data_IF_074023262546
#
_entry.id   IF_074023262546
#
_cell.length_a   1.000
_cell.length_b   1.000
_cell.length_c   1.000
_cell.angle_alpha   90.00
_cell.angle_beta   90.00
_cell.angle_gamma   90.00
#
_symmetry.space_group_name_H-M   'P 1'
#
loop_
_entity.id
_entity.type
_entity.pdbx_description
1 polymer ?
#
# COMPACT_ATOMS: atom_id res chain seq x y z
N UNK A 1 11.90 17.96 14.27
CA UNK A 1 11.88 16.73 15.05
C UNK A 1 10.30 16.34 15.68
N UNK A 2 9.77 15.31 15.51
CA UNK A 2 8.81 14.89 16.09
C UNK A 2 8.69 14.44 17.28
N UNK A 3 7.63 14.75 18.20
CA UNK A 3 7.55 14.61 19.32
C UNK A 3 7.39 13.52 19.79
N UNK A 4 8.57 12.85 21.02
CA UNK A 4 8.78 11.05 21.03
C UNK A 4 8.18 10.78 21.54
N UNK A 5 6.20 10.67 21.07
CA UNK A 5 5.59 9.71 21.57
C UNK A 5 5.73 8.31 20.12
N UNK A 6 6.02 7.01 21.17
CA UNK A 6 5.55 6.32 20.34
C UNK A 6 4.72 6.16 18.98
N UNK A 7 4.85 5.63 18.02
CA UNK A 7 3.54 5.56 17.03
C UNK A 7 2.69 4.53 17.75
N UNK A 8 0.98 4.31 17.61
CA UNK A 8 0.61 3.73 18.41
C UNK A 8 0.47 2.01 17.23
N UNK A 9 0.94 1.35 17.29
CA UNK A 9 0.75 -0.15 16.80
C UNK A 9 -0.62 -0.71 16.71
N UNK A 10 -1.12 0.10 16.94
CA UNK A 10 -2.71 -0.83 17.37
C UNK A 10 -3.82 -1.05 15.74
N UNK A 11 -2.94 0.15 14.83
CA UNK A 11 -3.38 0.17 13.31
C UNK A 11 -2.90 -0.75 12.35
N UNK A 12 -1.50 -1.11 12.96
CA UNK A 12 -0.53 -1.67 11.71
C UNK A 12 -0.91 -3.06 11.24
N UNK A 13 -2.23 -3.63 12.21
CA UNK A 13 -2.48 -4.82 11.61
C UNK A 13 -3.46 -4.65 10.40
N UNK A 14 -3.72 -3.73 10.49
CA UNK A 14 -4.89 -3.50 9.10
C UNK A 14 -4.61 -2.96 7.55
N UNK A 15 -3.29 -2.54 8.04
CA UNK A 15 -2.15 -2.11 6.92
C UNK A 15 -2.40 -3.50 5.91
N UNK A 16 -1.60 -4.79 6.63
CA UNK A 16 -1.43 -6.39 6.50
C UNK A 16 -3.06 -6.35 5.68
N UNK A 17 -3.86 -6.62 6.80
CA UNK A 17 -6.11 -6.82 6.28
C UNK A 17 -6.15 -6.51 4.88
N UNK A 18 -5.70 -5.07 5.07
CA UNK A 18 -6.06 -4.29 3.72
C UNK A 18 -6.03 -4.87 2.57
N UNK A 19 -4.39 -4.78 2.42
CA UNK A 19 -3.03 -5.11 0.92
C UNK A 19 -3.78 -6.99 0.81
N UNK A 20 -3.99 -7.76 2.16
CA UNK A 20 -4.42 -8.87 1.76
C UNK A 20 -5.94 -8.92 1.12
N UNK A 21 -6.85 -8.13 1.49
CA UNK A 21 -8.23 -8.21 1.17
C UNK A 21 -8.05 -7.45 -0.28
N UNK A 22 -7.19 -6.51 -0.70
CA UNK A 22 -7.20 -6.03 -2.09
C UNK A 22 -7.02 -7.61 -2.82
N UNK A 23 -5.91 -7.86 -2.65
CA UNK A 23 -5.10 -9.38 -3.44
C UNK A 23 -6.33 -10.30 -3.79
N UNK A 24 -6.68 -10.73 -2.40
CA UNK A 24 -8.09 -11.83 -3.05
C UNK A 24 -8.80 -12.01 -3.54
N UNK A 25 -8.84 -10.13 -4.53
CA UNK A 25 -10.03 -10.15 -5.78
C UNK A 25 -11.22 -9.99 -5.31
N UNK A 26 -11.65 -10.42 -3.82
CA UNK A 26 -13.36 -10.85 -3.43
C UNK A 26 -13.92 -9.17 -2.85
N UNK A 27 -13.33 -8.11 -3.36
CA UNK A 27 -13.92 -7.28 -2.77
C UNK A 27 -14.00 -6.49 -4.37
N UNK A 28 -15.45 -5.58 -4.57
CA UNK A 28 -15.85 -4.50 -5.77
C UNK A 28 -14.85 -3.44 -5.66
N UNK A 29 -15.25 -2.71 -6.51
CA UNK A 29 -14.31 -1.45 -6.92
C UNK A 29 -14.67 -0.56 -6.27
N UNK A 30 -16.01 -0.60 -5.69
CA UNK A 30 -16.71 0.68 -4.89
C UNK A 30 -15.82 0.36 -3.47
N UNK A 31 -15.72 -0.69 -2.96
CA UNK A 31 -15.04 -0.80 -1.53
C UNK A 31 -13.97 -0.44 -1.85
N UNK A 32 -12.68 -0.74 -2.99
CA UNK A 32 -11.37 -0.23 -3.04
C UNK A 32 -11.35 1.32 -3.38
N UNK A 33 -12.37 2.40 -3.70
CA UNK A 33 -12.66 3.42 -3.99
C UNK A 33 -12.31 3.77 -3.03
N UNK A 34 -13.14 3.41 -1.63
CA UNK A 34 -13.58 3.71 -0.02
C UNK A 34 -12.12 3.39 0.46
N UNK A 35 -11.35 2.17 0.61
CA UNK A 35 -10.15 1.77 1.21
C UNK A 35 -8.76 2.72 1.09
N UNK A 36 -8.75 3.13 -0.41
CA UNK A 36 -7.71 3.78 -1.06
C UNK A 36 -7.06 4.96 -0.11
N UNK A 37 -7.60 5.79 0.42
CA UNK A 37 -7.12 6.93 1.49
C UNK A 37 -6.72 6.23 2.49
N UNK A 38 -7.33 5.39 3.24
CA UNK A 38 -7.32 4.62 4.48
C UNK A 38 -6.01 3.93 4.40
N UNK A 39 -5.78 3.21 3.19
CA UNK A 39 -4.32 2.99 3.00
C UNK A 39 -2.98 3.63 3.19
N UNK A 40 -3.26 4.87 1.98
CA UNK A 40 -2.58 5.72 2.33
C UNK A 40 -1.78 6.35 3.68
N UNK A 41 -3.02 6.69 4.57
CA UNK A 41 -2.23 7.04 5.58
C UNK A 41 -1.97 5.53 6.26
N UNK A 42 -2.46 4.78 6.25
CA UNK A 42 -1.59 3.29 7.04
C UNK A 42 -0.34 3.04 6.60
N UNK A 43 0.36 2.82 4.96
CA UNK A 43 1.57 3.27 4.47
C UNK A 43 2.63 4.52 4.98
N UNK A 44 1.93 5.74 5.40
CA UNK A 44 2.34 7.01 5.81
C UNK A 44 2.80 6.15 7.08
N UNK A 45 1.98 5.77 8.07
CA UNK A 45 2.18 5.18 9.53
C UNK A 45 3.02 4.04 9.70
N UNK A 46 2.89 3.17 8.97
CA UNK A 46 3.65 1.96 8.93
C UNK A 46 4.73 2.02 7.80
N UNK A 47 5.74 2.51 7.39
CA UNK A 47 6.41 2.40 6.22
C UNK A 47 6.94 1.17 6.51
N UNK A 48 7.95 0.30 7.36
CA UNK A 48 8.32 -0.54 7.59
C UNK A 48 7.32 -2.24 7.68
N UNK A 49 6.30 -2.07 8.03
CA UNK A 49 5.32 -3.02 8.00
C UNK A 49 4.63 -2.70 6.36
N UNK A 50 4.42 -1.96 5.92
CA UNK A 50 4.69 -2.18 3.94
C UNK A 50 5.29 -2.60 4.14
N UNK A 51 7.01 -2.40 3.76
CA UNK A 51 7.79 -2.94 3.01
C UNK A 51 7.91 -4.42 3.56
N UNK A 52 8.12 -4.99 4.72
CA UNK A 52 7.96 -6.19 5.57
C UNK A 52 6.50 -6.93 4.61
N UNK A 53 5.23 -6.44 4.22
CA UNK A 53 4.43 -6.82 3.53
C UNK A 53 4.74 -7.80 2.32
N UNK A 54 5.35 -6.82 1.88
CA UNK A 54 5.77 -6.83 0.23
C UNK A 54 6.51 -7.70 0.31
N UNK A 55 8.01 -7.76 0.64
CA UNK A 55 8.90 -8.49 1.11
C UNK A 55 8.69 -9.83 1.39
N UNK A 56 7.48 -10.18 2.58
CA UNK A 56 6.67 -11.47 2.60
C UNK A 56 5.98 -11.82 1.42
N UNK A 57 5.19 -11.10 0.57
CA UNK A 57 4.29 -11.47 -0.43
C UNK A 57 5.33 -11.66 -2.06
N UNK A 58 6.53 -11.50 -2.26
CA UNK A 58 6.72 -11.39 -3.30
C UNK A 58 7.50 -12.91 -3.45
N UNK A 59 7.99 -14.00 -2.51
CA UNK A 59 8.52 -15.21 -2.35
C UNK A 59 7.17 -16.13 -2.49
N UNK A 60 5.75 -15.79 -2.11
CA UNK A 60 4.69 -16.43 -2.44
C UNK A 60 4.20 -16.74 -3.53
N UNK A 61 4.74 -15.67 -4.79
CA UNK A 61 4.16 -15.97 -6.56
C UNK A 61 5.22 -17.23 -6.84
N UNK A 62 4.25 -18.32 -6.90
CA UNK A 62 5.01 -19.60 -8.02
C UNK A 62 5.74 -19.00 -9.17
N UNK A 63 5.15 -17.65 -9.86
CA UNK A 63 5.51 -16.94 -11.40
C UNK A 63 6.43 -15.97 -10.73
N UNK A 64 7.86 -15.83 -11.32
CA UNK A 64 8.85 -15.43 -11.05
C UNK A 64 8.46 -13.40 -11.80
N UNK A 65 8.09 -13.78 -13.25
CA UNK A 65 7.58 -12.95 -13.57
C UNK A 65 6.20 -12.12 -12.88
N UNK A 66 5.14 -12.73 -12.29
CA UNK A 66 4.13 -12.14 -11.66
C UNK A 66 4.69 -11.49 -10.47
N UNK A 67 5.83 -12.08 -9.91
CA UNK A 67 6.82 -11.48 -8.31
C UNK A 67 7.77 -10.33 -8.94
N UNK A 68 7.82 -9.68 -10.06
CA UNK A 68 8.65 -8.79 -10.70
C UNK A 68 7.64 -7.72 -11.17
N UNK A 69 6.22 -7.86 -11.47
CA UNK A 69 5.36 -7.36 -11.81
C UNK A 69 4.74 -6.58 -9.94
N UNK A 70 4.72 -7.37 -9.32
CA UNK A 70 4.13 -6.88 -8.31
C UNK A 70 4.98 -6.26 -7.47
N UNK A 71 6.00 -6.60 -7.51
CA UNK A 71 7.06 -5.92 -6.87
C UNK A 71 7.46 -4.46 -7.14
N UNK A 72 7.52 -4.09 -8.78
CA UNK A 72 7.09 -3.07 -9.20
C UNK A 72 5.98 -2.27 -9.08
N UNK A 73 4.87 -2.85 -9.25
CA UNK A 73 3.53 -2.51 -8.92
C UNK A 73 3.21 -1.75 -7.70
N UNK A 74 3.68 -2.25 -6.45
CA UNK A 74 4.07 -1.81 -4.65
C UNK A 74 5.30 -0.55 -4.61
N UNK A 75 6.19 -0.97 -5.43
CA UNK A 75 7.76 -0.05 -5.93
C UNK A 75 6.71 1.82 -6.29
N UNK A 76 5.93 1.51 -7.27
CA UNK A 76 5.13 2.71 -7.92
C UNK A 76 4.34 3.04 -7.27
N UNK A 77 3.13 2.56 -6.26
CA UNK A 77 2.33 2.80 -4.92
C UNK A 77 2.90 3.98 -4.20
N UNK A 78 4.33 4.17 -4.13
CA UNK A 78 4.98 4.33 -3.19
C UNK A 78 5.56 5.62 -3.39
N UNK A 79 6.25 5.59 -4.59
CA UNK A 79 7.48 6.43 -5.49
C UNK A 79 7.06 7.80 -5.40
N UNK A 80 5.94 8.37 -5.15
CA UNK A 80 5.60 9.55 -4.74
C UNK A 80 5.51 10.03 -3.49
N UNK A 81 5.32 9.67 -2.41
CA UNK A 81 4.93 9.84 -1.57
C UNK A 81 5.91 10.67 -0.76
N UNK A 82 5.77 11.63 -0.13
CA UNK A 82 6.78 12.49 1.14
C UNK A 82 6.43 11.91 2.58
N UNK A 83 7.65 10.91 2.99
CA UNK A 83 7.05 10.32 3.86
C UNK A 83 6.95 11.24 5.56
N UNK A 84 7.74 12.51 4.90
CA UNK A 84 7.54 12.82 5.86
C UNK A 84 6.29 13.66 6.42
N UNK A 85 5.84 13.87 7.99
CA UNK A 85 4.14 14.16 8.26
C UNK A 85 3.73 15.81 7.54
N UNK A 86 4.42 16.40 7.44
CA UNK A 86 4.25 17.83 6.85
C UNK A 86 3.81 17.84 5.25
N UNK A 87 3.99 16.57 4.84
CA UNK A 87 3.67 16.40 3.45
C UNK A 87 3.35 15.28 3.00
N UNK A 88 2.51 14.87 4.21
CA UNK A 88 1.34 13.76 3.91
C UNK A 88 0.08 13.98 3.26
N UNK A 89 -0.48 15.15 3.63
CA UNK A 89 -1.59 15.94 2.86
C UNK A 89 -1.43 16.43 1.67
N UNK A 90 -0.23 16.72 0.68
CA UNK A 90 0.05 16.90 -0.75
C UNK A 90 0.36 15.61 -1.23
N UNK A 91 0.44 14.75 -1.35
CA UNK A 91 0.51 13.69 -2.22
C UNK A 91 -0.63 12.75 -2.72
N UNK A 92 -1.94 12.63 -1.91
CA UNK A 92 -3.04 11.99 -1.89
C UNK A 92 -3.85 11.87 -3.28
N UNK A 93 -3.47 12.77 -3.87
CA UNK A 93 -4.01 12.50 -5.25
C UNK A 93 -2.72 12.20 -6.33
N UNK A 94 -1.89 11.83 -5.63
CA UNK A 94 -0.79 11.37 -7.15
C UNK A 94 -0.69 10.06 -6.58
N UNK A 95 -1.06 9.55 -4.95
CA UNK A 95 -1.12 7.94 -4.36
C UNK A 95 -2.65 7.39 -4.93
N UNK A 96 -3.87 8.39 -5.01
CA UNK A 96 -4.57 7.51 -5.64
C UNK A 96 -4.46 7.21 -7.14
N UNK A 97 -4.30 8.09 -7.86
CA UNK A 97 -3.81 7.78 -9.16
C UNK A 97 -2.78 6.33 -9.74
N UNK A 98 -1.80 6.36 -8.89
CA UNK A 98 -0.83 5.14 -8.31
C UNK A 98 -1.23 3.90 -8.09
N UNK A 99 -2.39 3.91 -7.06
CA UNK A 99 -3.52 3.13 -6.85
C UNK A 99 -4.32 2.67 -7.38
N UNK A 100 -4.89 3.47 -8.34
CA UNK A 100 -5.68 3.04 -9.28
C UNK A 100 -5.40 2.39 -10.73
N UNK A 101 -4.08 2.59 -10.64
CA UNK A 101 -2.99 1.78 -11.51
C UNK A 101 -2.52 0.32 -11.12
N UNK A 102 -2.36 0.51 -10.20
CA UNK A 102 -2.03 -0.54 -9.19
C UNK A 102 -2.80 -1.68 -8.90
N UNK A 103 -4.38 -1.21 -8.72
CA UNK A 103 -5.75 -2.37 -8.62
C UNK A 103 -5.50 -2.91 -10.09
N UNK A 104 -5.17 -2.03 -11.39
CA UNK A 104 -5.77 -2.45 -12.87
C UNK A 104 -4.57 -3.13 -13.25
N UNK A 105 -3.77 -2.76 -13.16
CA UNK A 105 -2.14 -3.94 -13.13
C UNK A 105 -2.82 -5.06 -12.23
N UNK A 106 -2.97 -5.26 -11.03
CA UNK A 106 -3.04 -6.66 -10.31
C UNK A 106 -4.26 -7.46 -10.91
N UNK A 107 -5.03 -6.87 -11.06
CA UNK A 107 -6.24 -7.70 -11.48
C UNK A 107 -6.76 -8.33 -12.96
N UNK A 108 -4.99 -7.88 -14.07
CA UNK A 108 -4.70 -7.76 -15.15
C UNK A 108 -3.23 -9.24 -15.00
N UNK A 109 -3.18 -9.34 -13.72
CA UNK A 109 -2.01 -10.32 -13.73
C UNK A 109 -2.35 -11.75 -14.02
#
# INVERSE_FOLDING_TARGET
>A
MQNGRPKSEIMAPFLNLVITVILTRQVDSYFISKVCISIYYLICCYQDKYNQIVQNLLPTQSNEQVAHRLANAFKKLTEHINFLWKYVCRDKERFKNSFDEFVANYRNF
#
